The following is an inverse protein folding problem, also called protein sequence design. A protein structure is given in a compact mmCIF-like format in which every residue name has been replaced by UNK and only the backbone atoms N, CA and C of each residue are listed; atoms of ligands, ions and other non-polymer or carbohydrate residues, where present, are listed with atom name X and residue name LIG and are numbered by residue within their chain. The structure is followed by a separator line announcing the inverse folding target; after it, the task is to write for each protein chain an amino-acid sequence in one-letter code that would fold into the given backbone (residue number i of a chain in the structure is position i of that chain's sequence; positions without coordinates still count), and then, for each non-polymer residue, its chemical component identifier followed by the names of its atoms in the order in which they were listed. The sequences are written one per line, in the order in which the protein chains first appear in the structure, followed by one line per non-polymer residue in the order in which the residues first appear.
data_IF_195655595180
#
_entry.id   IF_195655595180
#
_cell.length_a   1.000
_cell.length_b   1.000
_cell.length_c   1.000
_cell.angle_alpha   90.00
_cell.angle_beta   90.00
_cell.angle_gamma   90.00
#
_symmetry.space_group_name_H-M   'P 1'
#
loop_
_entity.id
_entity.type
_entity.pdbx_description
1 polymer ?
#
# COMPACT_ATOMS: atom_id res chain seq x y z
N UNK A 1 -70.18 -18.79 6.12
CA UNK A 1 -68.81 -18.10 5.21
C UNK A 1 -67.79 -18.47 5.33
N UNK A 2 -67.68 -19.14 4.32
CA UNK A 2 -65.82 -19.45 4.26
C UNK A 2 -65.09 -18.50 3.84
N UNK A 3 -64.15 -17.66 3.54
CA UNK A 3 -63.40 -16.96 2.80
C UNK A 3 -62.24 -17.97 1.94
N UNK A 4 -62.29 -18.39 1.38
CA UNK A 4 -61.09 -18.68 0.47
C UNK A 4 -60.12 -18.08 0.07
N UNK A 5 -59.05 -18.26 1.46
CA UNK A 5 -57.51 -18.25 0.77
C UNK A 5 -57.16 -18.86 -0.08
N UNK A 6 -56.76 -17.83 -1.43
CA UNK A 6 -55.90 -18.83 -2.85
C UNK A 6 -54.48 -18.56 -2.13
N UNK A 7 -53.63 -19.75 -2.10
CA UNK A 7 -52.31 -19.61 -2.17
C UNK A 7 -51.86 -19.08 -3.14
N UNK A 8 -50.43 -18.10 -3.44
CA UNK A 8 -49.74 -17.96 -4.47
C UNK A 8 -48.99 -18.71 -5.24
N UNK A 9 -49.50 -19.44 -6.52
CA UNK A 9 -48.09 -20.06 -6.83
C UNK A 9 -47.20 -19.51 -7.41
N UNK A 10 -46.07 -19.87 -6.77
CA UNK A 10 -44.64 -18.99 -7.20
C UNK A 10 -44.02 -20.15 -8.09
N UNK A 11 -43.67 -19.99 -9.13
CA UNK A 11 -43.63 -20.28 -10.49
C UNK A 11 -41.59 -20.26 -9.67
N UNK A 12 -41.09 -20.69 -9.29
CA UNK A 12 -39.79 -20.55 -9.60
C UNK A 12 -39.14 -21.28 -10.92
N UNK A 13 -38.91 -20.47 -11.68
CA UNK A 13 -38.18 -20.80 -13.61
C UNK A 13 -36.50 -20.70 -12.60
N UNK A 14 -36.13 -22.06 -12.26
CA UNK A 14 -34.80 -22.39 -11.94
C UNK A 14 -33.94 -22.57 -12.64
N UNK A 15 -33.97 -21.65 -13.98
CA UNK A 15 -33.07 -21.62 -14.63
C UNK A 15 -31.92 -20.94 -14.09
N UNK A 16 -31.04 -20.92 -12.90
CA UNK A 16 -29.84 -20.31 -12.61
C UNK A 16 -28.91 -21.10 -13.40
N UNK A 17 -28.32 -20.92 -14.42
CA UNK A 17 -27.25 -21.24 -14.92
C UNK A 17 -25.72 -21.24 -14.18
N UNK A 18 -25.57 -22.53 -13.46
CA UNK A 18 -24.05 -22.20 -12.88
C UNK A 18 -23.20 -22.30 -13.61
N UNK A 19 -22.90 -20.95 -13.71
CA UNK A 19 -21.97 -20.62 -14.20
C UNK A 19 -20.25 -20.95 -13.21
N UNK A 20 -19.87 -22.21 -13.94
CA UNK A 20 -18.78 -22.74 -13.19
C UNK A 20 -18.04 -21.51 -13.16
N UNK A 21 -17.09 -21.06 -11.95
CA UNK A 21 -16.82 -19.80 -11.83
C UNK A 21 -15.12 -20.34 -12.15
N UNK A 22 -14.97 -19.74 -13.39
CA UNK A 22 -13.47 -20.20 -14.05
C UNK A 22 -12.35 -19.33 -12.85
N UNK A 23 -11.59 -20.26 -12.22
CA UNK A 23 -10.37 -19.68 -11.76
C UNK A 23 -9.25 -19.65 -12.50
N UNK A 24 -8.66 -18.48 -11.98
CA UNK A 24 -7.40 -17.87 -13.04
C UNK A 24 -5.80 -18.56 -12.11
N UNK A 25 -5.05 -18.91 -13.04
CA UNK A 25 -3.61 -19.47 -12.77
C UNK A 25 -2.67 -18.55 -13.30
N UNK A 26 -1.67 -18.69 -12.95
CA UNK A 26 -0.52 -18.00 -13.35
C UNK A 26 -0.32 -18.56 -14.84
N UNK A 27 -0.20 -19.93 -14.62
CA UNK A 27 -0.08 -20.28 -16.61
C UNK A 27 -1.34 -19.83 -17.17
N UNK A 28 -2.40 -19.05 -17.05
CA UNK A 28 -3.71 -19.04 -17.77
C UNK A 28 -3.16 -17.71 -17.94
N UNK A 29 -3.02 -16.45 -16.92
CA UNK A 29 -2.41 -15.53 -17.08
C UNK A 29 -1.59 -15.24 -18.22
N UNK A 30 -0.12 -15.79 -18.32
CA UNK A 30 0.70 -15.73 -18.49
C UNK A 30 0.72 -16.62 -20.32
N UNK A 31 -0.28 -17.13 -20.46
CA UNK A 31 -1.19 -17.72 -21.86
C UNK A 31 -1.82 -16.37 -22.66
N UNK A 32 -2.57 -15.68 -21.30
CA UNK A 32 -3.20 -14.68 -21.98
C UNK A 32 -2.07 -13.13 -22.18
N UNK A 33 -1.33 -13.12 -21.36
CA UNK A 33 -0.53 -12.00 -21.97
C UNK A 33 -0.03 -12.29 -23.18
N UNK A 34 0.79 -14.09 -23.42
CA UNK A 34 1.23 -14.31 -24.83
C UNK A 34 0.22 -13.85 -26.12
N UNK A 35 -1.48 -14.32 -26.06
CA UNK A 35 -2.04 -14.29 -26.90
C UNK A 35 -2.81 -12.89 -26.97
N UNK A 36 -2.34 -11.86 -26.21
CA UNK A 36 -2.74 -10.39 -26.12
C UNK A 36 -1.51 -10.04 -26.95
N UNK A 37 -0.62 -10.35 -26.84
CA UNK A 37 0.88 -9.61 -27.64
C UNK A 37 0.67 -10.13 -29.09
N UNK A 38 0.00 -11.16 -29.18
CA UNK A 38 -0.38 -11.28 -30.67
C UNK A 38 -1.49 -11.01 -31.38
N UNK A 39 -2.33 -10.08 -30.44
CA UNK A 39 -3.35 -9.45 -31.01
C UNK A 39 -4.59 -10.11 -31.07
N UNK A 40 -4.31 -11.55 -30.35
CA UNK A 40 -5.84 -12.37 -30.06
C UNK A 40 -6.45 -11.28 -28.98
N UNK A 41 -8.33 -11.50 -29.13
CA UNK A 41 -9.11 -11.21 -28.41
C UNK A 41 -9.50 -12.02 -27.43
N UNK A 42 -9.65 -11.67 -26.03
CA UNK A 42 -10.23 -12.75 -25.27
C UNK A 42 -11.57 -12.15 -24.68
N UNK A 43 -12.65 -12.77 -24.33
CA UNK A 43 -13.54 -12.69 -24.03
C UNK A 43 -13.52 -12.02 -22.47
N UNK A 44 -12.73 -12.73 -21.45
CA UNK A 44 -12.34 -12.45 -19.80
C UNK A 44 -10.77 -11.95 -20.26
N UNK A 45 -10.55 -11.09 -19.19
CA UNK A 45 -9.22 -10.25 -18.72
C UNK A 45 -9.26 -10.58 -17.44
N UNK A 46 -7.96 -11.21 -16.79
CA UNK A 46 -7.57 -10.97 -15.06
C UNK A 46 -7.15 -9.43 -14.90
N UNK A 47 -7.00 -8.59 -15.63
CA UNK A 47 -6.53 -7.47 -15.96
C UNK A 47 -7.88 -6.43 -15.77
N UNK A 48 -7.78 -4.81 -15.19
CA UNK A 48 -8.81 -4.47 -15.22
C UNK A 48 -8.73 -3.40 -16.84
N UNK A 49 -9.83 -3.33 -16.94
CA UNK A 49 -10.42 -2.56 -18.29
C UNK A 49 -9.30 -1.64 -18.60
N UNK A 50 -9.20 -1.96 -20.07
CA UNK A 50 -7.97 -0.37 -20.30
C UNK A 50 -6.91 -0.37 -19.23
N UNK A 51 -6.32 -1.44 -18.63
CA UNK A 51 -5.00 -0.99 -17.73
C UNK A 51 -4.58 -2.89 -17.66
N UNK A 52 -3.96 -2.77 -18.64
CA UNK A 52 -2.75 -4.25 -18.23
C UNK A 52 -1.94 -3.96 -17.44
N UNK A 53 -1.28 -4.91 -16.70
CA UNK A 53 -0.56 -5.09 -15.25
C UNK A 53 -1.35 -4.92 -14.20
N UNK A 54 -2.44 -4.30 -14.10
CA UNK A 54 -3.87 -3.84 -12.93
C UNK A 54 -4.51 -4.48 -12.20
N UNK A 55 -4.25 -5.80 -11.56
CA UNK A 55 -5.04 -7.07 -11.84
C UNK A 55 -6.70 -6.44 -11.22
N UNK A 56 -7.44 -7.07 -11.74
CA UNK A 56 -9.13 -6.82 -11.86
C UNK A 56 -9.20 -7.11 -10.59
N UNK A 57 -10.21 -6.47 -9.59
CA UNK A 57 -10.73 -7.09 -8.02
C UNK A 57 -11.92 -8.19 -8.31
N UNK A 58 -11.50 -8.62 -7.12
CA UNK A 58 -12.36 -9.82 -7.15
C UNK A 58 -12.20 -11.15 -7.65
N UNK A 59 -11.43 -11.13 -8.73
CA UNK A 59 -11.15 -12.16 -9.34
C UNK A 59 -10.32 -13.45 -8.53
N UNK A 60 -11.05 -14.76 -8.85
CA UNK A 60 -10.89 -16.08 -8.52
C UNK A 60 -9.48 -16.33 -9.40
N UNK A 61 -8.74 -16.79 -8.10
CA UNK A 61 -7.48 -17.25 -8.17
C UNK A 61 -6.76 -18.79 -7.82
N UNK A 62 -7.02 -19.42 -8.21
CA UNK A 62 -5.73 -20.72 -7.56
C UNK A 62 -4.38 -20.95 -8.01
N UNK A 63 -3.77 -20.74 -6.15
CA UNK A 63 -2.96 -20.78 -6.28
C UNK A 63 -1.73 -22.04 -5.87
N UNK A 64 -0.65 -21.98 -6.64
CA UNK A 64 0.15 -23.19 -6.56
C UNK A 64 0.66 -23.46 -4.99
N UNK A 65 1.01 -24.11 -4.59
CA UNK A 65 1.65 -24.86 -3.68
C UNK A 65 2.99 -23.87 -2.97
N UNK A 66 3.91 -23.49 -4.42
CA UNK A 66 4.98 -22.95 -4.57
C UNK A 66 4.80 -21.19 -4.40
N UNK A 67 3.71 -21.17 -4.49
CA UNK A 67 3.23 -19.66 -4.55
C UNK A 67 2.64 -18.94 -3.09
N UNK A 68 1.96 -20.07 -2.64
CA UNK A 68 1.51 -20.16 -1.19
C UNK A 68 2.65 -20.21 -0.38
N UNK A 69 3.79 -20.74 -0.70
CA UNK A 69 4.96 -20.56 0.38
C UNK A 69 5.77 -19.53 -0.14
N UNK A 70 5.88 -18.69 -1.00
CA UNK A 70 6.69 -17.51 -1.44
C UNK A 70 5.50 -16.26 -1.23
N UNK A 71 4.51 -16.48 -0.99
CA UNK A 71 3.73 -15.17 -0.45
C UNK A 71 3.67 -15.01 1.46
N UNK A 72 4.16 -16.54 1.95
CA UNK A 72 4.38 -16.36 3.25
C UNK A 72 6.08 -16.25 3.61
N UNK A 73 6.77 -16.39 2.70
CA UNK A 73 8.20 -15.65 2.96
C UNK A 73 7.81 -14.63 3.24
N UNK A 74 7.55 -14.17 2.00
CA UNK A 74 7.31 -12.41 1.53
C UNK A 74 6.18 -11.97 2.57
N UNK A 75 5.21 -12.40 3.13
CA UNK A 75 4.46 -11.57 4.40
C UNK A 75 5.34 -11.91 6.01
N UNK A 76 6.11 -12.58 5.96
CA UNK A 76 7.06 -12.52 6.79
C UNK A 76 7.90 -11.50 7.09
N UNK A 77 8.12 -11.14 5.98
CA UNK A 77 9.65 -10.43 5.75
C UNK A 77 9.61 -9.36 5.01
N UNK A 78 9.60 -8.12 5.01
CA UNK A 78 9.69 -6.63 4.28
C UNK A 78 11.09 -6.60 3.54
N UNK A 79 11.97 -6.86 4.27
CA UNK A 79 13.56 -7.10 3.59
C UNK A 79 13.08 -8.49 2.66
N UNK A 80 12.82 -9.80 2.61
CA UNK A 80 12.77 -10.55 1.37
C UNK A 80 11.83 -10.13 0.83
N UNK A 81 11.01 -9.58 0.61
CA UNK A 81 10.06 -9.37 -0.32
C UNK A 81 10.46 -8.03 -0.93
N UNK A 82 11.44 -6.91 -0.48
CA UNK A 82 12.24 -6.06 -1.43
C UNK A 82 13.19 -6.36 -1.91
N UNK A 83 13.86 -7.33 -1.16
CA UNK A 83 15.18 -7.55 -2.07
C UNK A 83 14.86 -8.59 -3.57
N UNK A 84 13.58 -9.38 -3.20
CA UNK A 84 12.81 -10.62 -4.62
C UNK A 84 12.61 -9.45 -5.15
N UNK A 85 11.36 -8.39 -4.80
CA UNK A 85 10.13 -8.07 -5.69
C UNK A 85 10.35 -6.49 -5.83
N UNK A 86 11.66 -6.05 -5.74
CA UNK A 86 11.55 -4.48 -5.25
C UNK A 86 12.54 -4.38 -6.48
N UNK A 87 11.46 -3.18 -7.27
CA UNK A 87 12.14 -2.44 -8.28
C UNK A 87 12.07 -0.86 -7.82
N UNK A 88 13.27 -0.43 -8.61
CA UNK A 88 13.63 1.00 -8.48
C UNK A 88 13.93 1.78 -9.92
N UNK A 89 13.94 2.47 -10.31
CA UNK A 89 14.07 3.56 -11.38
C UNK A 89 15.68 4.10 -10.86
N UNK A 90 16.80 3.52 -12.02
CA UNK A 90 17.87 4.24 -11.96
C UNK A 90 18.53 5.11 -12.99
N UNK A 91 18.45 6.29 -12.68
CA UNK A 91 18.36 7.27 -13.63
C UNK A 91 18.48 7.13 -15.03
N UNK A 92 19.63 6.60 -15.59
CA UNK A 92 19.36 6.69 -17.35
C UNK A 92 19.14 5.02 -17.56
N UNK A 93 19.10 4.30 -16.44
CA UNK A 93 19.56 2.91 -16.67
C UNK A 93 18.28 1.87 -16.64
N UNK A 94 17.09 3.05 -16.69
CA UNK A 94 15.80 2.36 -16.59
C UNK A 94 15.43 1.63 -15.53
N UNK A 95 15.03 0.40 -14.99
CA UNK A 95 14.10 -0.35 -14.30
C UNK A 95 14.93 -1.18 -13.66
N UNK A 96 15.46 -1.27 -12.71
CA UNK A 96 16.13 -2.36 -12.27
C UNK A 96 15.75 -3.06 -10.63
N UNK A 97 16.34 -4.27 -10.33
CA UNK A 97 16.07 -5.07 -9.11
C UNK A 97 16.07 -4.04 -8.71
N UNK A 98 15.92 -3.64 -7.03
CA UNK A 98 16.50 -3.06 -5.97
C UNK A 98 17.52 -4.11 -5.16
N UNK A 99 19.09 -3.70 -4.82
CA UNK A 99 19.86 -4.26 -3.89
C UNK A 99 19.87 -2.91 -3.09
N UNK A 100 19.00 -3.30 -1.73
CA UNK A 100 19.16 -2.43 -0.51
C UNK A 100 20.64 -1.86 0.31
N UNK A 101 21.01 -1.04 0.76
CA UNK A 101 22.06 -0.71 1.61
C UNK A 101 21.42 -0.97 2.93
N UNK A 102 22.62 -1.16 3.77
CA UNK A 102 22.74 -1.59 5.30
C UNK A 102 21.46 -0.73 5.98
N UNK A 103 21.70 0.31 5.72
CA UNK A 103 21.23 1.68 6.04
C UNK A 103 19.54 1.65 5.54
N UNK A 104 18.99 1.09 4.45
CA UNK A 104 17.87 0.88 4.17
C UNK A 104 16.93 -0.61 4.70
N UNK A 105 17.88 -1.32 5.16
CA UNK A 105 17.56 -2.67 5.53
C UNK A 105 16.97 -2.20 7.21
N UNK A 106 18.10 -1.55 7.46
CA UNK A 106 18.09 -0.77 8.49
C UNK A 106 16.83 0.26 8.74
N UNK A 107 16.38 0.68 8.12
CA UNK A 107 14.84 1.78 7.84
C UNK A 107 13.40 0.57 7.58
N UNK A 108 13.62 -0.13 7.04
CA UNK A 108 12.43 -2.00 6.93
C UNK A 108 12.43 -2.39 8.40
N UNK A 109 14.02 -2.62 8.79
CA UNK A 109 13.18 -3.30 10.52
C UNK A 109 12.78 -2.38 11.46
N UNK A 110 13.31 -1.15 11.08
CA UNK A 110 12.65 -0.62 11.96
C UNK A 110 11.19 0.20 11.73
N UNK A 111 10.91 -0.11 10.79
CA UNK A 111 9.39 0.49 10.13
C UNK A 111 8.31 -0.76 10.83
N UNK A 112 9.23 -2.43 10.57
CA UNK A 112 8.52 -2.99 10.97
C UNK A 112 8.37 -3.33 12.50
N UNK A 113 9.44 -2.92 13.15
CA UNK A 113 9.72 -3.94 14.45
C UNK A 113 8.76 -2.60 15.33
N UNK A 114 9.05 -1.60 14.76
CA UNK A 114 8.59 -0.07 16.34
C UNK A 114 7.50 -0.04 15.64
N UNK A 115 6.59 0.80 16.73
CA UNK A 115 5.23 1.00 16.80
C UNK A 115 5.12 2.56 15.54
N UNK A 116 6.59 3.03 16.37
CA UNK A 116 6.83 4.75 16.10
C UNK A 116 8.01 5.23 15.77
N UNK A 117 8.44 5.14 14.38
CA UNK A 117 10.25 5.27 13.54
C UNK A 117 10.17 6.50 12.96
N UNK A 118 11.38 7.20 13.49
CA UNK A 118 11.72 8.40 13.25
C UNK A 118 13.28 8.83 12.49
N UNK A 119 13.10 9.21 11.24
CA UNK A 119 14.34 8.82 10.10
C UNK A 119 14.92 10.23 9.97
N UNK A 120 16.08 11.02 10.26
CA UNK A 120 16.91 11.65 9.98
C UNK A 120 17.55 11.33 8.42
N UNK A 121 17.41 11.55 7.36
CA UNK A 121 18.00 11.39 6.16
C UNK A 121 18.26 12.26 5.41
N UNK A 122 20.13 12.03 4.82
CA UNK A 122 20.62 12.72 3.52
C UNK A 122 19.24 12.98 2.17
N UNK A 123 19.40 14.27 1.40
CA UNK A 123 18.39 13.61 0.30
C UNK A 123 19.34 12.69 -1.12
N UNK A 124 18.46 11.66 -1.80
CA UNK A 124 19.06 10.91 -2.77
C UNK A 124 19.46 10.04 -1.61
N UNK A 125 19.24 9.27 -0.58
CA UNK A 125 19.08 8.22 -0.13
C UNK A 125 18.49 6.75 0.02
N UNK A 126 17.63 7.38 -0.90
CA UNK A 126 16.01 6.35 -1.42
C UNK A 126 15.27 6.48 -0.21
N UNK A 127 15.03 7.18 0.91
CA UNK A 127 13.96 7.02 1.46
C UNK A 127 12.61 7.04 1.22
N UNK A 128 12.24 7.76 0.05
CA UNK A 128 11.14 7.18 -0.39
C UNK A 128 10.54 5.89 -1.19
N UNK A 129 11.60 5.42 -1.56
CA UNK A 129 11.60 4.19 -2.01
C UNK A 129 11.04 3.04 -1.14
N UNK A 130 12.50 2.80 -0.26
CA UNK A 130 12.27 2.31 1.23
C UNK A 130 10.36 2.50 1.69
N UNK A 131 10.32 3.76 1.81
CA UNK A 131 8.72 3.90 2.27
C UNK A 131 7.98 2.92 1.65
N UNK A 132 8.11 3.09 0.10
CA UNK A 132 6.98 3.00 -0.90
C UNK A 132 7.31 1.35 -0.84
N UNK A 133 8.26 0.72 -0.45
CA UNK A 133 8.10 -1.04 -0.27
C UNK A 133 7.52 -0.83 0.81
N UNK A 134 8.01 -0.41 1.64
CA UNK A 134 7.01 -1.29 3.00
C UNK A 134 5.67 -0.75 3.31
N UNK A 135 5.30 0.06 2.41
CA UNK A 135 3.48 0.67 2.57
C UNK A 135 2.96 -0.50 1.74
N UNK A 136 3.33 -0.60 0.57
CA UNK A 136 3.23 -1.65 -0.37
C UNK A 136 2.66 -3.14 0.47
N UNK A 137 3.99 -3.64 1.25
CA UNK A 137 4.03 -4.48 1.63
C UNK A 137 3.05 -4.55 2.60
N UNK A 138 2.88 -3.14 3.74
CA UNK A 138 1.53 -3.47 4.50
C UNK A 138 0.26 -3.72 3.77
N UNK A 139 0.17 -3.26 2.71
CA UNK A 139 -1.48 -3.29 1.51
C UNK A 139 -1.16 -4.42 1.00
N UNK A 140 -0.55 -5.33 0.76
CA UNK A 140 -0.61 -6.71 0.31
C UNK A 140 -0.83 -7.53 1.19
N UNK A 141 0.07 -7.79 2.56
CA UNK A 141 -0.05 -8.72 3.30
C UNK A 141 -0.81 -8.54 4.86
N UNK A 142 -1.12 -7.40 4.59
CA UNK A 142 -2.54 -7.80 5.59
C UNK A 142 -4.19 -6.98 4.80
N UNK A 143 -4.78 -7.14 6.08
CA UNK A 143 -6.27 -6.90 5.46
C UNK A 143 -7.10 -5.45 6.28
N UNK A 144 -8.09 -4.74 5.44
CA UNK A 144 -8.59 -4.03 5.83
C UNK A 144 -8.23 -2.53 6.59
N UNK A 145 -6.75 -2.55 6.06
CA UNK A 145 -5.71 -1.56 6.68
C UNK A 145 -5.52 -0.37 5.99
N UNK A 146 -6.16 0.84 6.51
CA UNK A 146 -6.00 2.30 5.73
C UNK A 146 -4.42 2.96 6.42
N UNK A 147 -3.77 3.36 5.56
CA UNK A 147 -2.60 3.64 4.71
C UNK A 147 -2.59 5.22 4.78
N UNK A 148 -2.16 5.98 5.27
CA UNK A 148 -1.77 7.69 5.39
C UNK A 148 -0.94 7.82 4.62
N UNK A 149 -0.48 8.55 4.04
CA UNK A 149 0.70 9.33 3.78
C UNK A 149 0.57 10.88 3.92
N UNK A 150 1.22 11.68 4.06
CA UNK A 150 1.23 12.80 4.24
C UNK A 150 2.50 13.39 4.00
N UNK A 151 2.75 14.96 3.33
CA UNK A 151 3.84 15.20 2.99
C UNK A 151 3.57 16.84 2.95
N UNK A 152 4.61 17.84 3.04
CA UNK A 152 4.73 19.08 2.74
C UNK A 152 3.36 19.72 1.69
N UNK A 153 3.63 19.08 0.34
CA UNK A 153 3.36 19.72 -0.85
C UNK A 153 2.21 17.98 -1.14
N UNK A 154 1.31 18.22 -1.91
CA UNK A 154 0.64 17.28 -2.52
C UNK A 154 1.17 16.32 -3.71
N UNK A 155 2.03 17.33 -4.47
CA UNK A 155 2.84 16.45 -5.86
C UNK A 155 4.24 15.49 -4.83
N UNK A 156 4.55 15.84 -4.13
CA UNK A 156 5.31 14.71 -3.25
C UNK A 156 4.66 13.57 -2.77
N UNK A 157 3.29 13.90 -2.52
CA UNK A 157 2.36 12.66 -2.01
C UNK A 157 2.26 11.91 -3.24
N UNK A 158 1.69 11.98 -4.46
CA UNK A 158 1.70 11.80 -5.81
C UNK A 158 2.87 11.27 -6.29
N UNK A 159 3.99 11.36 -5.93
CA UNK A 159 5.19 10.65 -6.57
C UNK A 159 5.45 9.37 -5.50
N UNK A 160 4.90 9.42 -4.16
CA UNK A 160 4.75 8.46 -3.69
C UNK A 160 4.07 7.08 -4.00
N UNK A 161 2.97 7.67 -3.99
CA UNK A 161 1.51 6.71 -4.69
C UNK A 161 2.24 6.42 -6.10
N UNK A 162 2.74 7.09 -6.83
CA UNK A 162 3.06 6.42 -8.38
C UNK A 162 4.35 5.62 -7.90
N UNK A 163 5.14 5.66 -7.01
CA UNK A 163 6.52 4.41 -6.69
C UNK A 163 5.91 3.30 -6.49
N UNK A 164 4.66 3.59 -5.60
CA UNK A 164 4.50 2.07 -5.39
C UNK A 164 3.56 1.50 -6.33
N UNK A 165 2.92 2.47 -7.18
CA UNK A 165 2.25 1.76 -8.62
C UNK A 165 3.25 1.19 -9.54
N UNK A 166 4.55 1.95 -9.59
CA UNK A 166 5.90 1.28 -10.42
C UNK A 166 6.52 0.13 -9.95
N UNK A 167 6.53 -0.40 -8.37
CA UNK A 167 6.65 -1.42 -7.65
C UNK A 167 5.99 -2.52 -8.18
N UNK A 168 4.32 -2.19 -7.67
CA UNK A 168 3.28 -2.70 -7.94
C UNK A 168 3.24 -3.72 -9.40
N UNK A 169 3.67 -2.76 -10.45
CA UNK A 169 3.77 -2.95 -11.60
C UNK A 169 5.09 -4.34 -11.70
N UNK A 170 5.53 -4.40 -11.43
CA UNK A 170 7.02 -5.47 -11.59
C UNK A 170 6.45 -6.51 -11.02
N UNK A 171 5.75 -6.73 -9.91
CA UNK A 171 5.21 -8.08 -9.09
C UNK A 171 4.54 -8.83 -10.18
N UNK A 172 4.88 -9.92 -9.86
CA UNK A 172 4.53 -11.07 -10.23
C UNK A 172 3.17 -11.25 -10.22
N UNK A 173 2.21 -11.80 -10.91
CA UNK A 173 0.57 -12.06 -10.68
C UNK A 173 0.05 -12.10 -9.38
N UNK A 174 0.63 -13.70 -8.69
CA UNK A 174 -0.08 -13.88 -7.61
C UNK A 174 0.46 -12.86 -6.45
N UNK A 175 1.42 -12.54 -6.58
CA UNK A 175 1.56 -11.50 -5.14
C UNK A 175 0.56 -9.75 -5.64
N UNK A 176 0.18 -9.67 -6.85
CA UNK A 176 -0.76 -8.22 -6.98
C UNK A 176 -2.14 -8.61 -6.18
N UNK A 177 -2.34 -7.74 -5.66
CA UNK A 177 -3.92 -7.27 -5.09
C UNK A 177 -4.77 -7.03 -6.13
N UNK A 178 -5.70 -7.19 -6.28
CA UNK A 178 -6.55 -6.72 -6.77
C UNK A 178 -7.49 -5.08 -7.08
N UNK A 179 -7.61 -4.45 -7.94
CA UNK A 179 -7.37 -3.01 -7.25
C UNK A 179 -8.85 -2.43 -7.68
N UNK A 180 -9.16 -1.97 -6.56
CA UNK A 180 -11.02 -1.27 -6.78
C UNK A 180 -10.84 0.11 -7.08
N UNK A 181 -9.99 0.72 -6.46
CA UNK A 181 -9.63 2.37 -7.19
C UNK A 181 -7.96 2.39 -7.21
N UNK A 182 -7.85 3.21 -8.11
CA UNK A 182 -6.48 3.74 -8.71
C UNK A 182 -6.02 5.02 -9.44
N UNK A 183 -6.47 5.94 -7.85
CA UNK A 183 -5.93 7.36 -8.26
C UNK A 183 -4.88 8.09 -8.25
N UNK A 184 -4.46 9.48 -8.28
CA UNK A 184 -3.67 10.35 -7.77
C UNK A 184 -3.32 10.13 -6.45
N UNK A 185 -4.26 10.50 -5.51
CA UNK A 185 -4.50 10.34 -4.12
C UNK A 185 -5.07 8.82 -3.40
N UNK A 186 -5.39 8.13 -4.22
CA UNK A 186 -5.80 7.11 -3.49
C UNK A 186 -5.81 5.39 -4.38
N UNK A 187 -5.15 4.53 -3.37
CA UNK A 187 -5.52 2.83 -4.21
C UNK A 187 -6.31 2.61 -3.02
N UNK A 188 -7.38 1.87 -3.76
CA UNK A 188 -8.03 0.84 -2.92
C UNK A 188 -7.48 -0.89 -3.36
N UNK A 189 -7.76 -1.60 -2.65
CA UNK A 189 -8.10 -3.40 -2.74
C UNK A 189 -8.70 -4.00 -2.38
N UNK A 190 -8.77 -4.66 -2.65
CA UNK A 190 -10.22 -5.95 -2.66
C UNK A 190 -10.21 -6.56 -1.38
N UNK A 191 -8.67 -7.10 -0.88
CA UNK A 191 -8.64 -6.90 0.63
C UNK A 191 -9.01 -6.58 1.57
N UNK A 192 -9.62 -5.18 1.06
CA UNK A 192 -10.16 -4.23 2.03
C UNK A 192 -9.18 -2.94 2.37
N UNK A 193 -7.55 -3.36 2.21
CA UNK A 193 -7.10 -2.04 2.74
C UNK A 193 -7.23 -1.10 1.63
N UNK A 194 -6.47 0.19 1.80
CA UNK A 194 -6.19 1.12 1.16
C UNK A 194 -5.38 2.33 1.44
N UNK A 195 -4.73 2.79 0.54
CA UNK A 195 -3.50 4.09 0.57
C UNK A 195 -4.16 5.05 0.17
N UNK A 196 -4.21 6.00 0.89
CA UNK A 196 -4.88 7.69 0.98
C UNK A 196 -3.49 8.76 1.35
N UNK A 197 -3.24 9.66 0.21
CA UNK A 197 -2.69 10.32 0.42
C UNK A 197 -3.31 12.27 0.84
N UNK A 198 -2.89 12.56 1.19
CA UNK A 198 -2.99 13.76 1.56
C UNK A 198 -1.76 15.02 1.82
N UNK A 199 -1.53 16.22 1.30
CA UNK A 199 -0.64 17.42 1.45
C UNK A 199 -0.98 17.45 3.07
N UNK A 200 -0.20 17.58 3.91
CA UNK A 200 0.34 18.03 5.42
C UNK A 200 -1.21 19.57 5.56
N UNK A 201 -2.12 18.90 6.19
CA UNK A 201 -2.84 20.03 6.86
C UNK A 201 -3.91 19.73 8.36
N UNK A 202 -4.03 20.41 8.67
CA UNK A 202 -4.82 21.01 9.77
C UNK A 202 -5.97 19.87 10.36
N UNK A 203 -6.55 19.33 8.56
CA UNK A 203 -7.40 18.25 8.47
C UNK A 203 -7.09 17.16 7.54
N UNK A 204 -5.82 16.78 7.61
CA UNK A 204 -5.54 15.30 6.58
C UNK A 204 -6.39 14.07 7.75
N UNK A 205 -6.62 13.12 6.58
CA UNK A 205 -7.27 12.32 7.61
C UNK A 205 -8.31 11.97 8.33
N UNK A 206 -8.93 13.53 8.48
CA UNK A 206 -10.25 13.16 8.93
C UNK A 206 -11.41 12.39 8.22
N UNK A 207 -12.07 11.84 9.42
CA UNK A 207 -13.06 10.72 8.94
C UNK A 207 -12.21 9.06 8.60
N UNK A 208 -10.93 9.09 8.31
CA UNK A 208 -10.30 7.90 8.33
C UNK A 208 -9.80 7.21 10.02
N UNK A 209 -10.28 6.34 10.07
CA UNK A 209 -8.94 5.46 11.07
C UNK A 209 -7.52 4.86 10.00
N UNK A 210 -6.67 5.51 10.41
CA UNK A 210 -5.48 5.48 9.73
C UNK A 210 -4.58 4.27 11.03
N UNK A 211 -4.38 3.19 10.24
CA UNK A 211 -3.34 2.38 11.01
C UNK A 211 -1.83 2.70 10.53
N UNK A 212 -1.29 3.21 9.33
CA UNK A 212 -0.54 2.81 9.20
C UNK A 212 -0.20 4.23 8.61
N UNK A 213 0.72 5.39 9.38
CA UNK A 213 0.94 7.05 8.88
C UNK A 213 1.89 6.96 8.57
N UNK A 214 2.43 7.18 7.16
CA UNK A 214 3.85 7.75 6.50
C UNK A 214 3.57 9.34 6.46
N UNK A 215 4.63 9.58 6.78
CA UNK A 215 5.23 11.28 6.98
C UNK A 215 6.10 11.78 6.31
N UNK A 216 6.18 11.80 5.47
CA UNK A 216 7.72 13.01 4.50
C UNK A 216 7.70 13.83 4.43
N UNK A 217 9.02 14.79 4.25
CA UNK A 217 9.54 15.53 4.73
C UNK A 217 8.67 16.75 5.54
N UNK A 218 9.15 16.00 6.82
CA UNK A 218 8.13 16.74 7.97
C UNK A 218 8.78 17.77 8.62
N UNK A 219 10.08 17.70 8.32
CA UNK A 219 10.67 19.45 8.86
C UNK A 219 10.71 20.45 7.94
N UNK A 220 10.12 20.09 6.59
CA UNK A 220 9.26 21.17 5.98
C UNK A 220 8.15 21.80 5.59
N UNK A 221 7.40 21.16 6.64
CA UNK A 221 5.89 21.46 6.63
C UNK A 221 5.85 22.78 7.80
N UNK A 222 4.86 24.19 7.15
CA UNK A 222 5.02 25.09 7.91
C UNK A 222 4.22 24.99 9.46
N UNK A 223 5.35 25.56 10.37
CA UNK A 223 5.27 25.44 11.60
C UNK A 223 3.74 25.37 12.65
N UNK A 224 2.98 26.50 11.80
CA UNK A 224 1.27 26.70 12.59
C UNK A 224 0.77 25.27 12.46
N UNK A 225 0.94 24.64 10.98
CA UNK A 225 0.19 23.62 10.25
C UNK A 225 0.80 22.43 11.11
N UNK A 226 1.70 21.97 11.18
CA UNK A 226 3.05 21.20 12.12
C UNK A 226 2.27 20.99 13.33
N UNK A 227 2.25 21.28 14.41
CA UNK A 227 1.53 21.37 15.37
C UNK A 227 0.38 20.86 15.34
N UNK A 228 -0.44 22.09 15.12
CA UNK A 228 -2.25 21.59 15.01
C UNK A 228 -2.61 20.08 14.15
N UNK A 229 -1.66 19.51 13.16
CA UNK A 229 -1.83 18.54 12.33
C UNK A 229 -1.31 17.24 13.07
N UNK A 230 0.13 17.55 13.73
CA UNK A 230 0.45 16.16 14.65
C UNK A 230 -0.88 16.11 15.94
N UNK A 231 -0.61 17.43 17.27
CA UNK A 231 -2.10 17.29 17.69
C UNK A 231 -3.75 16.29 17.48
N UNK A 232 -4.09 16.34 16.48
CA UNK A 232 -4.57 16.09 15.65
C UNK A 232 -5.06 14.50 15.13
N UNK A 233 -3.41 13.88 14.64
CA UNK A 233 -3.29 13.50 13.98
C UNK A 233 -3.10 11.89 15.09
N UNK A 234 -2.46 12.10 15.98
CA UNK A 234 -1.66 11.51 16.91
C UNK A 234 -3.09 10.57 17.93
N UNK A 235 -4.05 11.02 17.89
CA UNK A 235 -5.27 10.01 19.27
C UNK A 235 -5.70 9.53 17.56
N UNK A 236 -6.22 9.66 16.98
CA UNK A 236 -6.53 9.18 15.72
C UNK A 236 -5.61 7.73 15.19
N UNK A 237 -4.53 7.89 15.38
CA UNK A 237 -3.52 6.58 15.00
C UNK A 237 -3.18 5.92 16.45
N UNK A 238 -3.06 6.67 17.65
CA UNK A 238 -2.76 6.18 18.95
C UNK A 238 -3.93 5.13 19.52
N UNK A 239 -5.09 5.26 18.87
CA UNK A 239 -6.82 4.62 19.36
C UNK A 239 -6.29 2.83 18.78
N UNK A 240 -4.90 2.62 17.85
CA UNK A 240 -5.35 1.13 17.87
C UNK A 240 -3.70 0.71 18.46
N UNK A 241 -3.34 -0.24 18.82
CA UNK A 241 -2.10 -0.48 19.25
C UNK A 241 -1.24 -1.35 18.12
N UNK A 242 -1.70 -1.78 17.20
CA UNK A 242 -0.77 -1.83 16.33
C UNK A 242 -0.66 -0.78 15.03
N UNK A 243 -1.04 0.39 15.34
CA UNK A 243 -0.69 1.13 14.56
C UNK A 243 0.70 1.70 14.26
N UNK A 244 0.60 2.17 13.56
CA UNK A 244 2.55 2.82 12.67
C UNK A 244 2.56 4.31 12.68
N UNK A 245 3.60 4.88 13.27
CA UNK A 245 3.56 6.19 12.74
C UNK A 245 5.18 6.10 12.07
N UNK A 246 6.01 7.09 10.87
CA UNK A 246 6.77 6.57 10.04
C UNK A 246 6.88 8.18 9.91
N UNK A 247 7.84 8.50 10.77
CA UNK A 247 8.16 9.96 9.87
C UNK A 247 9.54 9.81 9.56
N UNK A 248 10.10 10.88 7.94
CA UNK A 248 11.20 10.83 7.33
C UNK A 248 11.17 12.34 7.24
N UNK A 249 12.48 13.03 7.27
CA UNK A 249 13.17 13.92 6.56
C UNK A 249 14.25 14.68 5.95
N UNK A 250 14.69 15.69 5.91
CA UNK A 250 15.96 15.93 5.71
C UNK A 250 15.91 16.75 6.84
N UNK A 251 16.75 17.14 7.09
CA UNK A 251 17.24 18.47 8.56
C UNK A 251 16.95 19.95 7.68
N UNK A 252 16.08 20.28 8.96
CA UNK A 252 15.30 22.00 8.36
C UNK A 252 15.40 22.60 9.41
N UNK A 253 16.47 23.24 10.28
CA UNK A 253 16.73 24.01 11.93
C UNK A 253 15.82 22.90 12.84
N UNK A 254 15.81 23.93 14.11
CA UNK A 254 14.94 23.67 15.07
C UNK A 254 13.47 23.82 14.97
N UNK A 255 13.14 22.69 14.71
CA UNK A 255 11.01 22.84 14.92
C UNK A 255 10.99 21.10 15.44
N UNK A 256 9.69 21.04 15.20
CA UNK A 256 8.71 20.28 15.75
C UNK A 256 9.74 18.69 15.52
N UNK A 257 10.11 18.47 14.16
CA UNK A 257 10.63 17.46 13.73
C UNK A 257 12.07 17.15 14.69
N UNK A 258 12.82 18.51 14.92
CA UNK A 258 13.80 18.07 15.51
C UNK A 258 13.97 17.85 16.95
N UNK A 259 12.70 18.36 17.24
CA UNK A 259 11.99 18.25 19.02
C UNK A 259 12.24 16.92 19.32
N UNK A 260 11.30 15.99 17.81
CA UNK A 260 10.71 14.77 18.20
C UNK A 260 12.22 13.76 17.89
N UNK A 261 13.24 14.05 16.87
CA UNK A 261 14.15 13.50 16.36
C UNK A 261 15.06 13.59 18.08
N UNK A 262 15.36 14.44 18.65
CA UNK A 262 16.36 14.60 19.89
C UNK A 262 16.08 14.12 21.40
N UNK A 263 14.42 13.93 20.82
CA UNK A 263 13.88 12.94 22.06
C UNK A 263 13.77 12.08 22.09
N UNK A 264 13.60 11.48 20.97
CA UNK A 264 13.93 10.29 20.46
C UNK A 264 15.51 9.40 20.66
N UNK A 265 16.40 9.91 20.60
CA UNK A 265 17.86 9.40 20.43
C UNK A 265 17.82 9.87 22.16
N UNK A 266 17.28 10.53 22.71
CA UNK A 266 17.38 11.12 24.06
C UNK A 266 16.69 9.41 24.97
N UNK A 267 15.52 9.28 24.64
CA UNK A 267 14.82 8.37 25.49
C UNK A 267 13.49 9.18 25.58
N UNK A 268 13.51 10.45 25.54
CA UNK A 268 12.14 11.15 26.02
C UNK A 268 11.25 11.05 25.23
N UNK A 269 10.78 10.24 24.13
CA UNK A 269 9.18 9.84 23.37
C UNK A 269 9.66 8.78 22.95
N UNK A 270 8.47 7.93 22.39
CA UNK A 270 8.48 6.59 21.98
C UNK A 270 8.76 6.52 20.43
N UNK A 271 9.29 7.17 20.09
CA UNK A 271 9.98 7.05 18.37
C UNK A 271 11.44 6.37 18.67
N UNK A 272 11.43 5.43 17.60
CA UNK A 272 12.65 4.95 17.10
C UNK A 272 13.94 5.51 16.59
N UNK A 273 14.67 5.97 16.88
CA UNK A 273 15.71 6.90 15.68
C UNK A 273 16.44 6.48 14.69
N UNK A 274 16.83 6.82 13.30
CA UNK A 274 17.28 5.78 12.32
C UNK A 274 18.45 7.11 11.52
#
# INVERSE_FOLDING_TARGET
MASQFQKPKTNFNTKQQTQVKQFWTTEKVDKWMEDYAEGIKHKDSPWLEGSIGVKKPGLLFEYTDKEIMEMTKCAKSVIYFANTYGYCQHGNQGYKPIVLRDYQEEMLTSYSDNRFSITLASRQCGKTVVAALFLLHQAIFNVDRCIGIAANKFATVVEIIDKIKEIMSYLPFFLKPGIKVNNQSMMAFDNGCKIIGSATTKRSFIGFTVSVLYLDEFAHVEPNVLDDFYENIMPTVSSMSDSKIIITSTPNGYNKYYDLYQGAIEGRNSYHPI
#
